data_IF_879439150037
#
_entry.id   IF_879439150037
#
_cell.length_a   1.000
_cell.length_b   1.000
_cell.length_c   1.000
_cell.angle_alpha   90.00
_cell.angle_beta   90.00
_cell.angle_gamma   90.00
#
_symmetry.space_group_name_H-M   'P 1'
#
loop_
_entity.id
_entity.type
_entity.pdbx_description
1 polymer ?
#
# COMPACT_ATOMS: atom_id res chain seq x y z
N UNK A 1 -9.84 -10.15 -18.63
CA UNK A 1 -10.89 -9.72 -19.14
C UNK A 1 -10.95 -8.21 -17.94
N UNK A 2 -11.45 -8.19 -16.64
CA UNK A 2 -11.39 -6.93 -15.90
C UNK A 2 -9.94 -6.11 -16.15
N UNK A 3 -8.72 -6.94 -16.12
CA UNK A 3 -7.45 -5.92 -16.43
C UNK A 3 -7.37 -5.06 -17.68
N UNK A 4 -7.90 -5.60 -18.44
CA UNK A 4 -7.73 -5.29 -19.72
C UNK A 4 -8.30 -4.06 -20.17
N UNK A 5 -9.97 -4.13 -19.31
CA UNK A 5 -10.90 -3.23 -19.19
C UNK A 5 -9.76 -1.77 -18.66
N UNK A 6 -9.34 -2.00 -17.62
CA UNK A 6 -8.87 -1.29 -16.64
C UNK A 6 -7.86 -0.57 -17.86
N UNK A 7 -6.88 -1.23 -18.30
CA UNK A 7 -5.71 -0.88 -19.14
C UNK A 7 -6.07 -0.11 -20.08
N UNK A 8 -7.31 -0.44 -20.90
CA UNK A 8 -8.02 0.38 -21.84
C UNK A 8 -8.33 1.44 -21.64
N UNK A 9 -8.99 1.75 -20.31
CA UNK A 9 -9.48 3.13 -20.13
C UNK A 9 -8.40 3.91 -19.24
N UNK A 10 -7.67 3.05 -18.67
CA UNK A 10 -6.40 4.36 -18.27
C UNK A 10 -5.91 4.92 -19.47
N UNK A 11 -5.48 4.37 -20.43
CA UNK A 11 -4.93 4.54 -21.98
C UNK A 11 -5.66 5.49 -22.48
N UNK A 12 -7.33 5.80 -22.58
CA UNK A 12 -7.85 6.63 -23.27
C UNK A 12 -7.57 7.94 -21.58
N UNK A 13 -8.16 7.72 -20.81
CA UNK A 13 -8.08 8.97 -19.46
C UNK A 13 -6.91 9.54 -19.45
N UNK A 14 -5.90 8.92 -19.79
CA UNK A 14 -4.29 9.30 -19.42
C UNK A 14 -3.49 9.13 -20.60
N UNK A 15 -4.39 9.23 -22.24
CA UNK A 15 -3.79 9.35 -23.67
C UNK A 15 -2.70 10.36 -23.50
N UNK A 16 -2.78 11.85 -22.71
CA UNK A 16 -1.48 12.80 -22.74
C UNK A 16 -0.56 12.77 -21.82
N UNK A 17 -0.81 11.43 -21.57
CA UNK A 17 0.56 11.00 -20.20
C UNK A 17 1.61 10.19 -21.19
N UNK A 18 1.49 9.99 -22.33
CA UNK A 18 1.64 9.02 -23.13
C UNK A 18 2.30 9.80 -24.75
N UNK A 19 3.98 9.42 -25.11
CA UNK A 19 4.15 9.86 -26.22
C UNK A 19 5.78 11.20 -26.04
N UNK A 20 5.97 11.03 -25.13
CA UNK A 20 7.26 11.36 -24.04
C UNK A 20 8.29 10.57 -24.11
N UNK A 21 10.00 11.21 -24.68
CA UNK A 21 10.73 9.98 -24.00
C UNK A 21 10.54 9.18 -22.68
N UNK A 22 11.00 8.00 -22.60
CA UNK A 22 10.88 7.13 -21.12
C UNK A 22 10.85 8.12 -20.33
N UNK A 23 12.01 8.81 -20.10
CA UNK A 23 12.73 9.17 -18.98
C UNK A 23 11.35 10.40 -18.24
N UNK A 24 10.82 11.03 -19.24
CA UNK A 24 9.62 12.16 -19.30
C UNK A 24 8.24 11.44 -18.74
N UNK A 25 7.56 9.91 -19.49
CA UNK A 25 6.53 9.23 -19.32
C UNK A 25 6.83 9.03 -17.66
N UNK A 26 4.95 9.08 -17.34
CA UNK A 26 5.36 8.47 -15.73
C UNK A 26 5.30 7.13 -16.22
N UNK A 27 5.73 6.61 -14.67
CA UNK A 27 5.55 5.23 -14.47
C UNK A 27 4.37 4.80 -14.06
N UNK A 28 4.35 3.06 -14.28
CA UNK A 28 2.93 2.48 -14.65
C UNK A 28 2.55 2.47 -13.29
N UNK A 29 3.48 2.25 -12.21
CA UNK A 29 2.68 2.22 -10.72
C UNK A 29 2.23 4.01 -10.33
N UNK A 30 2.47 5.17 -10.86
CA UNK A 30 2.05 6.56 -11.13
C UNK A 30 0.95 6.48 -11.82
N UNK A 31 0.71 5.73 -13.03
CA UNK A 31 -0.79 5.78 -13.49
C UNK A 31 -1.51 4.60 -13.05
N UNK A 32 -1.25 3.38 -12.09
CA UNK A 32 -2.20 2.79 -11.69
C UNK A 32 -2.66 3.85 -10.45
N UNK A 33 -1.96 4.37 -9.80
CA UNK A 33 -2.53 5.64 -8.75
C UNK A 33 -3.45 6.41 -9.48
N UNK A 34 -2.79 6.88 -10.72
CA UNK A 34 -3.90 8.05 -10.35
C UNK A 34 -5.43 7.38 -11.32
N UNK A 35 -5.31 5.97 -11.67
CA UNK A 35 -6.25 5.72 -12.53
C UNK A 35 -6.92 5.33 -10.99
N UNK A 36 -6.57 4.40 -10.06
CA UNK A 36 -7.19 4.05 -8.84
C UNK A 36 -8.22 5.54 -7.74
N UNK A 37 -6.87 6.24 -7.91
CA UNK A 37 -7.59 7.91 -7.85
C UNK A 37 -8.90 8.20 -8.13
N UNK A 38 -9.16 8.35 -9.61
CA UNK A 38 -10.25 8.74 -10.75
C UNK A 38 -11.38 7.65 -10.55
N UNK A 39 -11.10 6.42 -10.73
CA UNK A 39 -12.57 5.89 -10.06
C UNK A 39 -12.54 5.79 -8.86
N UNK A 40 -11.98 5.70 -7.35
CA UNK A 40 -12.74 6.25 -6.16
C UNK A 40 -13.32 7.58 -5.93
N UNK A 41 -13.07 8.14 -6.87
CA UNK A 41 -13.93 9.67 -6.64
C UNK A 41 -14.84 9.93 -7.40
N UNK A 42 -14.91 9.33 -8.77
CA UNK A 42 -15.50 9.40 -9.84
C UNK A 42 -17.35 9.80 -9.68
N UNK A 43 -17.50 8.62 -8.55
CA UNK A 43 -19.22 9.53 -8.33
C UNK A 43 -19.54 10.66 -7.50
N UNK A 44 -18.52 11.29 -6.62
CA UNK A 44 -17.91 12.35 -6.13
C UNK A 44 -18.34 13.05 -6.82
N UNK A 45 -17.34 13.52 -7.58
CA UNK A 45 -17.12 14.19 -8.89
C UNK A 45 -18.40 14.50 -9.76
N UNK A 46 -18.91 13.26 -9.77
CA UNK A 46 -20.15 13.22 -10.80
C UNK A 46 -21.58 14.38 -10.18
N UNK A 47 -21.57 14.38 -8.84
CA UNK A 47 -22.65 14.29 -8.03
C UNK A 47 -21.97 15.97 -7.63
N UNK A 48 -20.83 16.53 -7.19
CA UNK A 48 -20.45 17.79 -7.65
C UNK A 48 -20.34 18.75 -8.72
N UNK A 49 -19.82 18.43 -9.85
CA UNK A 49 -19.98 18.70 -10.91
C UNK A 49 -20.06 17.73 -12.42
N UNK A 50 -21.36 17.63 -12.64
CA UNK A 50 -21.60 16.52 -13.32
C UNK A 50 -21.22 17.59 -15.33
N UNK A 51 -21.00 18.62 -15.07
CA UNK A 51 -20.73 19.00 -16.72
C UNK A 51 -19.45 19.17 -16.76
N UNK A 52 -18.39 18.71 -15.74
CA UNK A 52 -16.98 19.04 -15.78
C UNK A 52 -16.30 18.33 -16.90
N UNK A 53 -15.35 18.50 -17.38
CA UNK A 53 -14.99 18.13 -18.41
C UNK A 53 -13.95 16.72 -17.83
N UNK A 54 -13.76 16.64 -16.93
CA UNK A 54 -13.40 15.42 -16.40
C UNK A 54 -14.76 14.29 -16.46
N UNK A 55 -15.89 14.49 -15.94
CA UNK A 55 -17.34 13.53 -16.05
C UNK A 55 -17.47 13.17 -17.47
N UNK A 56 -17.22 13.86 -18.49
CA UNK A 56 -17.33 14.11 -20.11
C UNK A 56 -16.24 12.71 -20.80
N UNK A 57 -15.54 12.99 -19.98
CA UNK A 57 -14.22 12.27 -20.49
C UNK A 57 -14.01 10.75 -19.50
N UNK A 58 -14.02 10.48 -18.30
CA UNK A 58 -15.07 9.37 -17.72
C UNK A 58 -15.69 8.70 -18.94
N UNK A 59 -17.18 9.27 -19.07
CA UNK A 59 -18.04 8.78 -19.55
C UNK A 59 -18.25 8.30 -21.01
N UNK A 60 -17.68 9.21 -21.84
CA UNK A 60 -16.86 8.77 -23.17
C UNK A 60 -15.96 7.39 -22.79
N UNK A 61 -14.55 7.60 -22.25
CA UNK A 61 -13.73 6.26 -21.86
C UNK A 61 -14.59 5.07 -21.76
N UNK A 62 -15.46 5.07 -20.69
CA UNK A 62 -16.51 3.57 -20.17
C UNK A 62 -17.51 3.95 -21.93
N UNK A 63 -17.55 4.39 -22.34
CA UNK A 63 -18.45 3.49 -23.54
C UNK A 63 -18.08 2.81 -24.38
N UNK A 64 -16.85 3.65 -24.69
CA UNK A 64 -15.70 2.97 -25.18
C UNK A 64 -15.13 1.46 -25.05
N UNK A 65 -14.85 1.16 -23.76
CA UNK A 65 -13.97 -0.16 -23.07
C UNK A 65 -15.34 -1.12 -22.89
N UNK A 66 -16.59 -0.47 -22.88
CA UNK A 66 -17.65 -1.43 -22.45
C UNK A 66 -17.91 -1.38 -21.14
N UNK A 67 -17.54 -1.05 -20.11
CA UNK A 67 -17.44 -0.56 -18.72
C UNK A 67 -19.17 0.11 -18.40
N UNK A 68 -19.62 -0.80 -17.66
CA UNK A 68 -20.75 0.49 -16.78
C UNK A 68 -20.59 1.09 -15.79
N UNK A 69 -21.51 2.32 -15.20
CA UNK A 69 -20.87 2.96 -14.10
C UNK A 69 -21.16 2.13 -13.26
N UNK A 70 -22.08 0.94 -13.11
CA UNK A 70 -22.42 0.24 -11.96
C UNK A 70 -21.04 -0.90 -11.55
N UNK A 71 -20.60 -1.44 -12.55
CA UNK A 71 -19.21 -1.98 -12.71
C UNK A 71 -17.91 -1.08 -12.67
N UNK A 72 -17.88 0.35 -13.24
CA UNK A 72 -17.05 1.50 -12.35
C UNK A 72 -17.08 1.49 -10.48
N UNK A 73 -18.45 1.33 -10.22
CA UNK A 73 -18.74 2.13 -8.60
C UNK A 73 -18.42 0.35 -7.86
N UNK A 74 -18.50 -0.96 -8.65
CA UNK A 74 -17.65 -1.77 -8.24
C UNK A 74 -16.26 -2.40 -7.84
N UNK A 75 -15.96 -1.12 -8.72
CA UNK A 75 -14.34 -1.35 -8.62
C UNK A 75 -13.82 -0.37 -7.44
N UNK A 76 -14.48 1.14 -7.50
CA UNK A 76 -14.47 2.00 -6.49
C UNK A 76 -14.62 1.28 -5.15
N UNK A 77 -15.65 0.50 -4.64
CA UNK A 77 -15.93 -0.46 -3.28
C UNK A 77 -15.00 -0.90 -3.17
N UNK A 78 -14.07 -1.81 -4.17
CA UNK A 78 -13.14 -2.97 -3.97
C UNK A 78 -11.80 -1.93 -3.56
N UNK A 79 -11.54 -1.20 -3.97
CA UNK A 79 -10.34 -0.03 -4.06
C UNK A 79 -10.40 0.36 -1.90
N UNK A 80 -12.00 0.86 -2.20
CA UNK A 80 -11.87 1.57 -0.40
C UNK A 80 -12.11 0.22 0.25
N UNK A 81 -12.55 -1.00 0.11
CA UNK A 81 -12.39 -1.93 0.81
C UNK A 81 -11.14 -2.21 1.55
N UNK A 82 -10.15 -2.34 0.39
CA UNK A 82 -8.68 -2.87 0.33
C UNK A 82 -7.65 -1.75 1.42
N UNK A 83 -8.45 -0.78 0.99
CA UNK A 83 -7.76 0.52 1.90
C UNK A 83 -8.04 0.36 3.13
N UNK A 84 -9.06 0.25 3.36
CA UNK A 84 -9.68 0.18 4.74
C UNK A 84 -9.05 -1.09 5.74
N UNK A 85 -8.74 -2.07 5.28
CA UNK A 85 -8.34 -3.61 5.49
C UNK A 85 -6.73 -3.23 6.03
N UNK A 86 -6.26 -2.25 4.36
CA UNK A 86 -4.71 -2.50 5.25
C UNK A 86 -4.67 -1.32 6.06
N UNK A 87 -5.90 -0.10 6.17
CA UNK A 87 -5.44 0.64 7.59
C UNK A 87 -5.77 0.03 8.99
N UNK A 88 -6.30 -0.93 9.04
CA UNK A 88 -6.51 -1.73 10.19
C UNK A 88 -5.15 -2.89 10.21
N UNK A 89 -4.77 -3.00 9.50
CA UNK A 89 -3.36 -3.81 9.91
C UNK A 89 -2.41 -3.15 10.36
N UNK A 90 -2.19 -1.62 9.77
CA UNK A 90 -1.54 -0.67 10.04
C UNK A 90 -1.90 -0.12 11.61
N UNK A 91 -3.04 -0.29 12.02
CA UNK A 91 -3.61 0.01 13.06
C UNK A 91 -3.54 -0.79 14.17
N UNK A 92 -3.28 -2.45 14.17
CA UNK A 92 -3.27 -3.11 15.05
C UNK A 92 -1.87 -2.88 15.57
N UNK A 93 -1.24 -2.71 16.76
CA UNK A 93 0.22 -2.53 17.32
C UNK A 93 0.76 -3.82 17.08
N UNK A 94 1.79 -3.63 16.49
CA UNK A 94 2.90 -4.56 15.51
C UNK A 94 3.25 -4.66 17.72
N UNK A 95 3.46 -6.32 17.28
CA UNK A 95 3.67 -7.14 17.95
C UNK A 95 4.65 -6.25 19.27
N UNK A 96 4.23 -5.98 20.58
CA UNK A 96 5.09 -4.81 21.27
C UNK A 96 6.81 -5.60 21.44
N UNK A 97 7.39 -4.98 20.67
CA UNK A 97 8.85 -5.66 20.86
C UNK A 97 9.13 -5.98 22.12
N UNK A 98 10.17 -7.36 22.42
CA UNK A 98 9.59 -8.17 23.24
C UNK A 98 10.67 -6.85 24.82
N UNK A 99 9.85 -6.51 25.26
CA UNK A 99 10.20 -5.30 27.08
C UNK A 99 11.54 -5.38 26.38
N UNK A 100 12.21 -4.34 26.48
CA UNK A 100 13.33 -4.08 26.57
C UNK A 100 14.20 -4.32 28.00
N UNK A 101 15.02 -5.72 28.29
CA UNK A 101 14.79 -5.99 28.88
C UNK A 101 15.59 -5.29 30.33
N UNK A 102 15.03 -5.42 31.31
CA UNK A 102 14.70 -4.86 32.63
C UNK A 102 16.25 -4.51 33.48
N UNK A 103 16.41 -3.59 33.90
CA UNK A 103 17.55 -3.48 34.73
C UNK A 103 17.96 -4.84 35.61
N UNK A 104 16.81 -5.16 36.23
CA UNK A 104 17.32 -6.52 36.94
C UNK A 104 17.29 -7.73 36.20
N UNK A 105 16.91 -7.65 34.83
CA UNK A 105 16.83 -8.54 33.88
C UNK A 105 18.61 -8.79 33.62
N UNK A 106 19.12 -7.78 33.13
CA UNK A 106 20.59 -6.94 32.68
C UNK A 106 21.65 -7.65 33.71
N UNK A 107 21.20 -7.28 35.03
CA UNK A 107 22.17 -7.92 36.38
C UNK A 107 22.47 -8.79 36.61
N UNK A 108 21.10 -9.62 36.45
CA UNK A 108 20.51 -11.14 36.79
C UNK A 108 21.60 -12.16 35.52
N UNK A 109 21.89 -11.82 34.16
CA UNK A 109 22.46 -12.06 33.31
C UNK A 109 23.70 -11.52 33.39
N UNK A 110 23.93 -10.63 34.00
CA UNK A 110 25.51 -10.00 34.44
C UNK A 110 26.03 -10.76 35.55
N UNK A 111 25.49 -11.36 36.54
CA UNK A 111 25.87 -12.02 37.43
C UNK A 111 25.99 -13.79 36.86
N UNK A 112 25.41 -14.33 36.32
CA UNK A 112 25.23 -15.69 35.58
C UNK A 112 26.49 -15.22 34.88
N UNK A 113 27.04 -14.26 33.76
CA UNK A 113 28.01 -14.02 33.24
C UNK A 113 29.71 -14.40 33.97
N UNK A 114 29.28 -13.43 35.21
CA UNK A 114 30.35 -13.43 36.37
C UNK A 114 30.43 -14.84 36.90
N UNK A 115 29.84 -15.08 37.43
CA UNK A 115 29.98 -16.77 37.86
C UNK A 115 30.43 -17.94 36.55
N UNK A 116 29.77 -17.87 35.58
CA UNK A 116 30.14 -19.01 34.26
C UNK A 116 31.80 -18.31 33.95
N UNK A 117 32.50 -17.24 34.28
CA UNK A 117 34.03 -17.02 33.82
C UNK A 117 34.69 -17.01 35.50
N UNK A 118 34.23 -16.80 36.52
CA UNK A 118 35.06 -17.60 38.08
C UNK A 118 34.77 -19.28 37.56
N UNK A 119 33.68 -20.04 37.22
CA UNK A 119 34.14 -21.17 37.01
C UNK A 119 35.23 -21.51 36.18
N UNK A 120 35.32 -20.84 35.26
CA UNK A 120 36.52 -20.71 33.99
C UNK A 120 37.91 -20.71 34.80
N UNK A 121 38.04 -19.32 35.72
CA UNK A 121 38.92 -19.68 36.09
C UNK A 121 39.65 -19.80 37.03
N UNK A 122 38.72 -20.85 37.71
CA UNK A 122 39.87 -21.71 38.83
C UNK A 122 41.14 -22.71 38.00
N UNK A 123 41.77 -22.62 38.54
CA UNK A 123 43.00 -23.30 38.05
C UNK A 123 42.56 -25.13 38.81
N UNK A 124 42.64 -25.26 37.28
CA UNK A 124 42.75 -26.88 37.58
C UNK A 124 44.15 -27.63 38.63
N UNK A 125 42.94 -27.64 39.99
CA UNK A 125 44.70 -28.02 41.24
C UNK A 125 44.77 -30.13 40.54
N UNK A 126 46.01 -29.69 39.83
CA UNK A 126 46.36 -30.97 39.46
C UNK A 126 47.20 -31.60 39.99
N UNK A 127 46.97 -33.37 39.93
CA UNK A 127 46.98 -34.14 40.59
C UNK A 127 47.16 -34.83 41.33
#
# INVERSE_FOLDING_TARGET
>A
MVSEKIRQLQQLLFASAFGFTAEFNFHDDVLEVLMAVAVLHYHDMLRLAPTSPYIKRVQHGLAQVSVTESELGSWSLTILGDLLQRKKKLGEPEEKPPAAPTSDDLVRKQTELIQQQLHLVEPSQGA
#
